data_IF_701582063724
#
_entry.id   IF_701582063724
#
_cell.length_a   1.000
_cell.length_b   1.000
_cell.length_c   1.000
_cell.angle_alpha   90.00
_cell.angle_beta   90.00
_cell.angle_gamma   90.00
#
_symmetry.space_group_name_H-M   'P 1'
#
loop_
_entity.id
_entity.type
_entity.pdbx_description
1 polymer ?
#
# COMPACT_ATOMS: atom_id res chain seq x y z
N UNK A 1 -3.95 20.12 6.11
CA UNK A 1 -3.39 18.85 5.56
C UNK A 1 -1.85 19.77 5.68
N UNK A 2 -1.19 19.33 6.03
CA UNK A 2 0.07 19.47 5.55
C UNK A 2 1.01 18.73 4.76
N UNK A 3 2.12 19.24 3.87
CA UNK A 3 2.57 18.13 2.91
C UNK A 3 3.97 18.87 2.56
N UNK A 4 4.60 17.82 2.13
CA UNK A 4 6.36 17.56 1.49
C UNK A 4 6.41 17.40 0.25
N UNK A 5 7.33 17.62 -0.25
CA UNK A 5 7.82 17.27 -1.61
C UNK A 5 8.09 16.01 -1.84
N UNK A 6 7.25 15.15 -2.58
CA UNK A 6 7.48 13.97 -2.89
C UNK A 6 9.15 13.83 -3.31
N UNK A 7 9.79 14.97 -3.91
CA UNK A 7 10.89 14.26 -4.65
C UNK A 7 12.07 14.35 -3.36
N UNK A 8 11.68 14.69 -1.92
CA UNK A 8 12.28 14.70 -0.88
C UNK A 8 12.51 12.76 -0.25
N UNK A 9 11.41 12.24 -1.10
CA UNK A 9 11.65 10.64 -0.93
C UNK A 9 12.69 9.83 -1.21
N UNK A 10 12.93 9.22 -0.30
CA UNK A 10 14.43 7.95 -1.01
C UNK A 10 13.49 6.95 -1.74
N UNK A 11 13.13 6.77 -3.01
CA UNK A 11 12.41 6.10 -3.76
C UNK A 11 13.54 5.26 -4.79
N UNK A 12 13.61 3.90 -5.19
CA UNK A 12 14.25 3.22 -5.82
C UNK A 12 14.36 3.88 -7.39
N UNK A 13 15.05 4.44 -8.20
CA UNK A 13 15.02 4.62 -9.87
C UNK A 13 13.64 3.96 -10.25
N UNK A 14 13.64 2.92 -10.01
CA UNK A 14 12.11 2.58 -11.20
C UNK A 14 10.90 3.42 -10.40
N UNK A 15 10.87 3.71 -9.18
CA UNK A 15 10.10 4.20 -9.01
C UNK A 15 9.76 5.65 -8.96
N UNK A 16 10.79 6.43 -9.65
CA UNK A 16 10.86 7.61 -9.51
C UNK A 16 9.85 8.44 -10.07
N UNK A 17 8.73 7.74 -10.51
CA UNK A 17 7.42 9.33 -11.18
C UNK A 17 6.72 8.92 -9.78
N UNK A 18 6.70 7.93 -8.56
CA UNK A 18 5.83 8.41 -7.88
C UNK A 18 6.02 9.59 -6.66
N UNK A 19 7.74 9.51 -6.92
CA UNK A 19 8.25 11.35 -6.00
C UNK A 19 7.70 12.37 -6.87
N UNK A 20 7.31 12.39 -8.00
CA UNK A 20 6.55 13.94 -8.18
C UNK A 20 4.84 13.84 -7.46
N UNK A 21 4.50 12.77 -6.21
CA UNK A 21 3.29 13.25 -5.92
C UNK A 21 3.37 13.65 -4.25
N UNK A 22 3.50 14.71 -4.16
CA UNK A 22 3.32 15.13 -2.75
C UNK A 22 3.03 14.24 -1.63
N UNK A 23 3.62 14.59 -0.50
CA UNK A 23 3.24 13.64 0.39
C UNK A 23 2.63 14.09 1.55
N UNK A 24 1.52 13.92 1.83
CA UNK A 24 0.74 14.32 3.11
C UNK A 24 1.14 13.92 4.36
N UNK A 25 1.29 14.59 5.58
CA UNK A 25 2.36 14.31 6.43
C UNK A 25 1.52 14.60 7.60
N UNK A 26 0.33 15.68 7.77
CA UNK A 26 -0.23 15.87 8.91
C UNK A 26 -1.76 15.82 7.88
N UNK A 27 -2.84 15.03 8.71
CA UNK A 27 -4.55 15.60 8.42
C UNK A 27 -4.99 15.73 9.78
N UNK A 28 -5.91 16.90 9.91
CA UNK A 28 -6.61 17.30 10.88
C UNK A 28 -7.83 16.25 10.64
N UNK A 29 -8.44 15.29 11.15
CA UNK A 29 -9.64 14.92 11.10
C UNK A 29 -10.30 14.87 11.63
N UNK A 30 -11.21 16.06 11.81
CA UNK A 30 -12.87 16.18 12.40
C UNK A 30 -13.61 14.69 13.11
N UNK A 31 -13.31 13.90 13.91
CA UNK A 31 -14.04 12.88 13.98
C UNK A 31 -15.22 12.98 14.26
N UNK A 32 -15.78 11.54 13.40
CA UNK A 32 -17.30 11.43 12.54
C UNK A 32 -17.74 11.28 11.56
N UNK A 33 -16.89 10.33 10.96
CA UNK A 33 -17.48 9.81 9.35
C UNK A 33 -17.68 8.43 9.48
N UNK A 34 -19.31 8.13 9.55
CA UNK A 34 -19.97 7.07 9.54
C UNK A 34 -19.69 6.99 7.98
N UNK A 35 -18.91 5.48 7.55
CA UNK A 35 -18.28 5.19 6.28
C UNK A 35 -19.87 4.00 6.48
N UNK A 36 -21.03 4.56 5.21
CA UNK A 36 -21.64 3.30 5.02
C UNK A 36 -20.97 2.46 3.57
N UNK A 37 -20.58 1.65 3.39
CA UNK A 37 -19.86 0.94 2.27
C UNK A 37 -20.93 0.22 1.52
N UNK A 38 -20.63 -0.25 0.21
CA UNK A 38 -22.19 -0.64 -0.45
C UNK A 38 -21.59 -2.36 -0.51
N UNK A 39 -20.46 -2.84 0.20
CA UNK A 39 -19.77 -4.03 0.23
C UNK A 39 -19.48 -4.52 1.32
N UNK A 40 -19.55 -5.42 1.71
CA UNK A 40 -18.94 -6.24 2.86
C UNK A 40 -18.08 -7.43 3.14
N UNK A 41 -17.98 -7.43 1.98
CA UNK A 41 -16.54 -8.67 1.72
C UNK A 41 -15.32 -8.68 0.45
N UNK A 42 -14.34 -8.86 0.77
CA UNK A 42 -13.93 -8.89 -0.94
C UNK A 42 -13.83 -9.66 -1.71
N UNK A 43 -14.31 -8.91 -2.74
CA UNK A 43 -14.49 -10.23 -4.02
C UNK A 43 -12.96 -10.92 -4.11
N UNK A 44 -11.79 -10.26 -4.70
CA UNK A 44 -10.95 -10.85 -5.03
C UNK A 44 -9.57 -11.01 -4.49
N UNK A 45 -8.84 -12.26 -4.03
CA UNK A 45 -7.72 -12.33 -3.33
C UNK A 45 -6.73 -11.36 -4.16
N UNK A 46 -5.75 -10.97 -2.40
CA UNK A 46 -4.39 -9.81 -2.84
C UNK A 46 -3.60 -11.06 -2.53
N UNK A 47 -2.79 -11.74 -3.63
CA UNK A 47 -1.39 -12.23 -3.68
C UNK A 47 -0.23 -12.33 -3.97
N UNK A 48 0.73 -12.67 -4.00
CA UNK A 48 1.97 -12.91 -4.73
C UNK A 48 1.87 -12.49 -6.17
N UNK A 49 2.55 -11.74 -6.84
CA UNK A 49 2.49 -11.51 -8.33
C UNK A 49 3.92 -11.74 -8.64
N UNK A 50 4.22 -12.51 -10.04
CA UNK A 50 5.61 -13.13 -10.63
C UNK A 50 6.05 -11.74 -11.30
N UNK A 51 5.59 -10.67 -11.10
CA UNK A 51 5.94 -9.44 -12.03
C UNK A 51 5.71 -8.40 -11.21
N UNK A 52 6.08 -6.82 -11.58
CA UNK A 52 6.19 -5.83 -10.56
C UNK A 52 4.55 -5.08 -11.23
N UNK A 53 3.94 -4.87 -10.28
CA UNK A 53 2.45 -4.17 -10.87
C UNK A 53 2.48 -2.81 -11.07
N UNK A 54 3.29 -1.97 -10.86
CA UNK A 54 3.28 -0.43 -10.97
C UNK A 54 4.15 0.00 -12.15
N UNK A 55 3.23 -0.35 -13.30
CA UNK A 55 3.60 0.81 -14.15
C UNK A 55 3.82 2.31 -14.37
N UNK A 56 5.08 2.47 -13.58
CA UNK A 56 5.93 3.90 -13.91
C UNK A 56 5.73 4.77 -15.03
N UNK A 57 5.64 4.36 -16.40
CA UNK A 57 5.17 5.16 -17.22
C UNK A 57 3.94 5.89 -17.39
N UNK A 58 3.33 4.70 -16.93
CA UNK A 58 1.63 5.12 -17.20
C UNK A 58 0.75 5.71 -15.90
N UNK A 59 1.61 5.98 -14.75
CA UNK A 59 1.20 6.86 -14.09
C UNK A 59 1.34 8.41 -13.87
N UNK A 60 0.29 9.14 -13.15
CA UNK A 60 0.03 10.71 -13.59
C UNK A 60 -0.11 10.99 -11.97
N UNK A 61 0.85 11.21 -11.80
CA UNK A 61 0.99 11.91 -9.81
C UNK A 61 -0.30 12.65 -9.98
N UNK A 62 -0.65 13.59 -10.75
CA UNK A 62 -1.29 14.94 -10.10
C UNK A 62 -2.72 14.07 -10.38
N UNK A 63 -2.80 13.00 -10.64
CA UNK A 63 -4.49 12.10 -10.02
C UNK A 63 -3.88 11.60 -8.86
N UNK A 64 -3.42 11.26 -7.87
CA UNK A 64 -2.90 10.60 -6.58
C UNK A 64 -2.84 11.41 -5.60
N UNK A 65 -3.08 11.11 -4.49
CA UNK A 65 -2.70 11.91 -2.90
C UNK A 65 -1.67 10.76 -2.36
N UNK A 66 -0.52 11.15 -1.89
CA UNK A 66 0.56 10.32 -1.02
C UNK A 66 0.49 10.28 0.89
N UNK A 67 0.63 9.21 1.11
CA UNK A 67 0.04 9.14 2.40
C UNK A 67 1.05 8.14 2.93
N UNK A 68 2.04 9.04 4.34
CA UNK A 68 3.42 7.48 4.38
C UNK A 68 2.93 6.97 5.65
N UNK A 69 2.49 5.83 6.01
CA UNK A 69 1.90 4.66 6.94
C UNK A 69 2.92 4.22 7.86
N UNK A 70 2.79 4.33 8.94
CA UNK A 70 3.95 3.27 10.12
C UNK A 70 2.58 2.34 10.13
N UNK A 71 2.84 1.09 9.70
CA UNK A 71 2.27 -0.03 10.38
C UNK A 71 3.24 -1.29 11.00
N UNK A 72 3.20 -1.31 12.23
CA UNK A 72 4.04 -1.66 13.01
C UNK A 72 5.50 -1.34 12.95
N UNK A 73 6.28 -2.25 12.43
CA UNK A 73 7.70 -1.31 12.52
C UNK A 73 8.35 -0.89 10.68
N UNK A 74 7.26 -0.82 10.26
CA UNK A 74 7.74 -0.38 8.65
C UNK A 74 6.91 0.38 8.11
N UNK A 75 7.41 1.28 7.28
CA UNK A 75 6.66 2.92 6.61
C UNK A 75 6.78 1.83 5.49
N UNK A 76 4.82 2.45 5.07
CA UNK A 76 4.48 1.98 3.94
C UNK A 76 4.54 3.30 3.12
N UNK A 77 4.74 3.65 2.05
CA UNK A 77 4.35 4.79 1.41
C UNK A 77 3.28 4.24 0.52
N UNK A 78 1.97 5.00 0.98
CA UNK A 78 0.90 4.38 0.28
C UNK A 78 -0.06 6.13 -0.83
N UNK A 79 -0.45 5.59 -1.90
CA UNK A 79 -0.75 6.39 -3.11
C UNK A 79 -1.81 6.01 -2.90
N UNK A 80 -3.00 6.94 -3.24
CA UNK A 80 -4.78 6.96 -3.31
C UNK A 80 -4.63 7.56 -4.45
N UNK A 81 -5.72 6.89 -5.78
CA UNK A 81 -5.90 7.54 -6.75
C UNK A 81 -7.11 8.63 -6.29
N UNK A 82 -7.09 9.80 -6.50
CA UNK A 82 -8.12 10.78 -6.44
C UNK A 82 -9.82 10.17 -6.92
N UNK A 83 -10.09 9.26 -7.67
CA UNK A 83 -11.32 9.18 -8.02
C UNK A 83 -12.21 8.97 -7.26
N UNK A 84 -13.45 8.98 -7.52
CA UNK A 84 -14.37 8.44 -6.57
C UNK A 84 -14.84 6.84 -5.99
N UNK A 85 -15.06 6.78 -5.05
CA UNK A 85 -14.65 5.31 -4.27
C UNK A 85 -13.35 4.80 -3.59
N UNK A 86 -12.00 5.33 -4.45
CA UNK A 86 -11.28 5.39 -3.72
C UNK A 86 -10.72 6.27 -2.90
N UNK A 87 -10.36 7.42 -3.52
CA UNK A 87 -10.36 8.59 -2.17
C UNK A 87 -10.84 8.50 -1.03
N UNK A 88 -12.40 8.35 -0.98
CA UNK A 88 -13.04 7.70 0.07
C UNK A 88 -12.61 6.91 0.74
N UNK A 89 -11.90 6.04 0.64
CA UNK A 89 -10.97 5.37 1.53
C UNK A 89 -9.88 5.89 2.70
N UNK A 90 -9.55 6.94 2.39
CA UNK A 90 -8.42 7.57 2.98
C UNK A 90 -8.53 7.83 4.29
N UNK A 91 -9.35 8.36 4.73
CA UNK A 91 -9.66 8.94 5.78
C UNK A 91 -9.86 7.39 7.10
N UNK A 92 -10.84 6.48 6.78
CA UNK A 92 -10.54 5.34 6.60
C UNK A 92 -9.32 4.96 7.34
N UNK A 93 -8.07 4.91 6.25
CA UNK A 93 -6.70 4.38 6.61
C UNK A 93 -6.24 5.53 7.66
N UNK A 94 -6.22 6.52 7.55
CA UNK A 94 -5.97 7.41 8.55
C UNK A 94 -6.87 7.87 10.10
N UNK A 95 -7.32 6.74 10.26
CA UNK A 95 -7.81 6.78 11.05
C UNK A 95 -7.37 5.23 12.20
N UNK A 96 -6.85 4.42 11.13
CA UNK A 96 -6.43 2.86 11.40
C UNK A 96 -4.57 2.60 11.71
N UNK A 97 -4.39 3.62 10.96
CA UNK A 97 -2.83 3.48 11.11
C UNK A 97 -2.27 4.81 10.82
N UNK A 98 -1.02 5.20 12.01
CA UNK A 98 -0.26 6.62 12.36
C UNK A 98 0.72 6.76 10.85
N UNK A 99 0.37 8.33 11.11
CA UNK A 99 1.54 8.77 9.98
C UNK A 99 3.37 8.13 10.10
N UNK A 100 3.82 7.72 9.28
CA UNK A 100 5.22 7.49 9.86
C UNK A 100 6.02 8.78 9.66
N UNK A 101 7.19 8.60 10.51
CA UNK A 101 7.55 9.96 10.78
C UNK A 101 8.49 10.56 9.19
N UNK A 102 8.60 11.73 8.85
CA UNK A 102 9.13 12.40 7.70
C UNK A 102 10.52 11.33 7.59
N UNK A 103 11.46 11.59 8.52
CA UNK A 103 12.63 11.60 8.80
C UNK A 103 12.37 9.33 8.33
N UNK A 104 11.96 8.35 8.48
CA UNK A 104 12.13 7.40 8.33
C UNK A 104 11.79 7.22 6.29
N UNK A 105 11.14 8.15 5.89
CA UNK A 105 10.88 8.41 4.58
C UNK A 105 11.60 9.05 3.82
N UNK A 106 12.44 10.04 4.31
CA UNK A 106 13.21 10.76 3.73
C UNK A 106 14.96 11.08 3.83
N UNK A 107 15.37 9.98 4.95
CA UNK A 107 16.40 9.96 5.26
C UNK A 107 16.70 7.80 5.04
N UNK A 108 15.68 7.50 5.08
CA UNK A 108 15.53 6.11 5.12
C UNK A 108 14.85 5.71 3.49
N UNK A 109 14.95 4.65 2.89
CA UNK A 109 13.79 3.77 1.95
C UNK A 109 12.55 3.48 2.29
N UNK A 110 11.75 3.73 2.16
CA UNK A 110 10.56 3.42 2.88
C UNK A 110 10.12 1.36 2.38
N UNK A 111 10.14 0.57 3.41
CA UNK A 111 9.66 -0.54 3.77
C UNK A 111 8.49 -1.43 2.79
N UNK A 112 7.87 -0.23 1.95
CA UNK A 112 7.11 -0.56 0.81
C UNK A 112 6.62 0.56 0.50
N UNK A 113 5.72 0.48 -0.53
CA UNK A 113 4.86 1.14 -1.75
C UNK A 113 3.63 0.25 -1.67
N UNK A 114 2.15 1.29 -1.51
CA UNK A 114 0.92 0.64 -1.99
C UNK A 114 0.27 1.45 -3.10
N UNK A 115 -0.08 0.81 -3.57
CA UNK A 115 -0.75 2.17 -4.79
C UNK A 115 -2.16 1.58 -4.84
N UNK A 116 -3.47 2.36 -4.89
CA UNK A 116 -4.60 2.05 -4.30
C UNK A 116 -5.60 2.79 -5.30
N UNK A 117 -6.18 1.88 -6.28
CA UNK A 117 -6.74 2.11 -7.55
C UNK A 117 -5.99 3.11 -8.78
N UNK A 118 -5.36 1.79 -9.28
CA UNK A 118 -4.60 2.36 -10.58
C UNK A 118 -5.53 2.16 -11.73
N UNK A 119 -5.66 3.46 -12.56
CA UNK A 119 -6.60 3.52 -13.58
C UNK A 119 -6.24 1.83 -14.89
N UNK A 120 -4.61 1.99 -14.73
CA UNK A 120 -4.16 1.31 -15.90
C UNK A 120 -3.36 -0.07 -16.05
N UNK A 121 -4.44 -0.38 -14.57
CA UNK A 121 -3.84 -1.49 -14.37
C UNK A 121 -5.15 -2.58 -14.45
N UNK A 122 -5.16 -3.42 -14.41
CA UNK A 122 -6.13 -5.16 -14.36
C UNK A 122 -6.14 -5.73 -13.17
N UNK A 123 -6.81 -6.67 -13.58
CA UNK A 123 -7.18 -7.62 -12.08
C UNK A 123 -5.80 -9.12 -12.24
N UNK A 124 -4.83 -8.79 -13.63
CA UNK A 124 -3.56 -9.41 -12.76
C UNK A 124 -2.78 -8.81 -12.47
N UNK A 125 -2.51 -6.96 -12.35
CA UNK A 125 -1.93 -6.49 -11.16
C UNK A 125 -2.28 -6.49 -9.52
N UNK A 126 -3.46 -7.17 -9.58
CA UNK A 126 -4.40 -7.10 -8.59
C UNK A 126 -3.41 -7.83 -7.18
N UNK A 127 -2.32 -7.61 -6.30
CA UNK A 127 -1.34 -8.29 -5.48
C UNK A 127 -0.17 -7.24 -5.25
N UNK A 128 0.76 -8.25 -4.78
CA UNK A 128 2.44 -7.61 -4.33
C UNK A 128 3.20 -8.46 -4.86
N UNK A 129 4.30 -7.46 -5.11
CA UNK A 129 5.41 -7.94 -5.55
C UNK A 129 6.70 -7.52 -5.00
N UNK A 130 7.39 -8.52 -4.67
CA UNK A 130 8.96 -8.08 -3.78
C UNK A 130 9.81 -8.02 -4.43
N UNK A 131 10.06 -6.39 -4.65
CA UNK A 131 11.67 -6.16 -5.65
C UNK A 131 12.94 -6.04 -4.88
N UNK A 132 12.92 -7.70 -4.86
CA UNK A 132 14.62 -7.86 -4.47
C UNK A 132 16.06 -7.03 -4.80
N UNK A 133 15.84 -6.40 -6.26
CA UNK A 133 17.03 -5.96 -6.14
C UNK A 133 16.72 -4.41 -5.74
N UNK A 134 15.58 -3.85 -5.37
CA UNK A 134 15.67 -2.68 -4.76
C UNK A 134 15.38 -3.25 -3.49
N UNK A 135 15.01 -4.23 -2.61
CA UNK A 135 14.92 -4.01 -1.75
C UNK A 135 13.52 -3.70 -0.99
N UNK A 136 12.59 -4.01 -1.53
CA UNK A 136 11.20 -3.09 -0.99
C UNK A 136 9.90 -3.93 -1.66
N UNK A 137 9.10 -3.77 -0.80
CA UNK A 137 7.52 -4.91 -0.91
C UNK A 137 6.80 -3.51 -1.93
N UNK A 138 6.10 -4.02 -2.55
CA UNK A 138 5.25 -2.77 -3.71
C UNK A 138 3.79 -4.00 -3.77
N UNK A 139 2.76 -3.14 -3.41
CA UNK A 139 1.08 -3.62 -3.34
C UNK A 139 0.59 -2.71 -4.26
N UNK A 140 -0.17 -3.18 -5.12
CA UNK A 140 -1.15 -2.51 -6.37
C UNK A 140 -2.96 -3.05 -5.84
N UNK A 141 -3.59 -2.21 -6.10
CA UNK A 141 -5.15 -2.29 -5.98
C UNK A 141 -5.40 -1.60 -7.47
N UNK A 142 -5.75 -2.51 -8.50
CA UNK A 142 -6.14 -1.93 -9.94
C UNK A 142 -7.55 -0.97 -9.70
N UNK A 143 -7.95 -0.01 -10.58
CA UNK A 143 -8.54 1.47 -10.94
C UNK A 143 -9.98 0.76 -11.28
N UNK A 144 -10.65 -0.25 -10.67
CA UNK A 144 -11.54 -1.44 -10.82
C UNK A 144 -12.99 -0.89 -9.97
N UNK A 145 -14.13 -1.01 -10.07
CA UNK A 145 -15.17 -0.67 -9.85
C UNK A 145 -15.46 -1.66 -8.65
N UNK A 146 -15.06 -2.64 -8.59
CA UNK A 146 -14.99 -4.04 -7.45
C UNK A 146 -14.29 -3.83 -6.34
N UNK A 147 -13.40 -3.03 -6.61
CA UNK A 147 -12.20 -3.03 -5.54
C UNK A 147 -12.25 -1.29 -4.78
N UNK A 148 -13.61 -0.68 -5.60
CA UNK A 148 -14.17 0.23 -4.68
C UNK A 148 -14.42 0.25 -3.24
N UNK A 149 -13.81 -0.48 -2.49
CA UNK A 149 -14.13 -1.14 -0.99
C UNK A 149 -13.58 -1.36 0.41
N UNK A 150 -13.22 -0.61 0.98
CA UNK A 150 -12.59 -0.42 2.54
C UNK A 150 -11.81 -1.47 2.41
N UNK A 151 -12.12 -2.78 2.38
CA UNK A 151 -11.25 -3.76 3.06
C UNK A 151 -9.96 -3.83 1.92
N UNK A 152 -10.21 -3.17 0.39
CA UNK A 152 -8.85 -3.15 -0.04
C UNK A 152 -8.07 -2.31 0.18
N UNK A 153 -8.46 -1.24 0.81
CA UNK A 153 -7.18 -0.49 1.65
C UNK A 153 -6.96 -1.14 2.96
N UNK A 154 -7.66 -1.59 3.54
CA UNK A 154 -7.11 -1.82 4.76
C UNK A 154 -6.49 -3.39 4.65
N UNK A 155 -7.20 -4.22 4.13
CA UNK A 155 -6.67 -5.93 4.36
C UNK A 155 -5.16 -6.15 3.36
N UNK A 156 -5.18 -5.16 2.29
CA UNK A 156 -3.66 -5.25 1.90
C UNK A 156 -2.59 -4.64 2.39
N UNK A 157 -3.09 -3.86 2.87
CA UNK A 157 -1.88 -3.24 3.92
C UNK A 157 -1.39 -3.93 5.04
N UNK A 158 -2.33 -4.60 5.36
CA UNK A 158 -1.52 -5.55 6.47
C UNK A 158 -1.00 -7.00 5.92
N UNK A 159 -1.35 -7.31 4.88
CA UNK A 159 -1.15 -8.58 4.36
C UNK A 159 0.67 -7.81 4.25
N UNK A 160 0.88 -6.47 3.66
CA UNK A 160 2.14 -6.38 3.26
C UNK A 160 2.85 -5.91 4.49
N UNK A 161 2.09 -5.45 5.52
CA UNK A 161 2.92 -5.54 7.04
C UNK A 161 3.57 -7.07 7.07
N UNK A 162 2.59 -7.69 7.08
CA UNK A 162 2.98 -9.72 7.46
C UNK A 162 3.93 -9.95 6.72
N UNK A 163 4.13 -9.46 5.12
CA UNK A 163 5.27 -10.45 4.65
C UNK A 163 6.13 -9.74 4.60
N UNK A 164 6.51 -8.27 4.96
CA UNK A 164 7.41 -7.46 5.28
C UNK A 164 8.44 -8.05 6.62
N UNK A 165 7.42 -8.57 7.67
CA UNK A 165 7.84 -9.25 9.06
C UNK A 165 8.89 -10.66 8.71
N UNK A 166 7.65 -11.18 7.23
CA UNK A 166 8.59 -12.82 7.06
C UNK A 166 10.15 -12.12 6.09
N UNK A 167 9.75 -11.51 5.55
CA UNK A 167 10.81 -10.94 4.70
C UNK A 167 12.34 -10.28 5.16
N UNK A 168 11.62 -9.93 6.88
CA UNK A 168 12.88 -9.04 7.61
C UNK A 168 12.90 -9.52 8.89
N UNK A 169 12.07 -10.34 8.99
CA UNK A 169 12.36 -10.89 10.67
C UNK A 169 13.12 -12.17 11.10
N UNK A 170 13.42 -12.65 9.77
CA UNK A 170 14.53 -13.47 9.52
C UNK A 170 13.57 -15.10 9.71
N UNK A 171 12.60 -15.91 9.31
CA UNK A 171 12.50 -17.09 9.59
C UNK A 171 14.01 -17.55 9.21
N UNK A 172 14.84 -17.95 10.71
CA UNK A 172 15.81 -19.33 10.32
C UNK A 172 15.02 -20.38 9.52
N UNK A 173 15.38 -20.60 8.41
CA UNK A 173 15.57 -22.26 7.88
C UNK A 173 15.87 -23.06 8.96
N UNK A 174 14.90 -23.25 9.75
CA UNK A 174 15.46 -24.69 10.92
C UNK A 174 14.52 -23.93 12.09
N UNK A 175 13.13 -24.15 12.44
CA UNK A 175 12.29 -24.82 12.58
C UNK A 175 10.97 -24.55 13.08
N UNK A 176 9.93 -25.67 13.34
CA UNK A 176 8.83 -25.94 12.62
C UNK A 176 7.59 -25.02 13.10
N UNK A 177 7.09 -23.96 12.56
CA UNK A 177 5.61 -23.39 12.96
C UNK A 177 4.84 -23.14 11.41
N UNK A 178 4.26 -24.11 10.77
CA UNK A 178 3.90 -24.19 8.96
C UNK A 178 2.58 -23.38 9.53
N UNK A 179 1.82 -23.36 10.77
CA UNK A 179 0.56 -23.98 10.99
C UNK A 179 -0.70 -22.49 10.56
N UNK A 180 -0.34 -21.31 10.68
CA UNK A 180 -0.53 -19.95 10.62
C UNK A 180 -0.64 -19.49 9.19
N UNK A 181 0.18 -19.84 8.74
CA UNK A 181 0.30 -19.31 6.84
C UNK A 181 -0.13 -20.32 6.01
N UNK A 182 -0.31 -21.66 6.85
CA UNK A 182 -1.29 -22.57 5.69
C UNK A 182 -2.56 -22.55 5.27
N UNK A 183 -3.05 -21.89 6.83
CA UNK A 183 -4.75 -21.73 7.17
C UNK A 183 -4.75 -20.74 6.15
N UNK A 184 -4.04 -19.61 5.69
CA UNK A 184 -4.31 -18.70 4.93
C UNK A 184 -3.98 -19.10 3.36
N UNK A 185 -3.62 -19.98 2.76
CA UNK A 185 -3.22 -20.54 1.72
C UNK A 185 -3.59 -22.16 1.03
N UNK A 186 -4.85 -22.49 2.35
CA UNK A 186 -5.21 -23.30 2.05
C UNK A 186 -7.11 -23.55 1.37
N UNK A 187 -7.55 -22.37 1.42
CA UNK A 187 -8.85 -22.48 0.73
C UNK A 187 -8.64 -22.02 -0.82
N UNK A 188 -8.94 -23.14 -1.42
CA UNK A 188 -9.40 -23.73 -2.82
C UNK A 188 -10.40 -23.14 -2.98
#
# INVERSE_FOLDING_TARGET
MSEISGNNIKLPKEYSNLNKVPVTTAADMRTGVYYTTHANKRAFPFFALDHNPVKNEKFNPEEYVSIPFEIGAWNILCYIHKTRGYIEIEPGLLNLFPFSKIENITNKQPDGIFVLGCPNSDMKDLGYYHDKENDILVGLIPGLDECQYFGYGKKPMLTLHNVLCILKGDLPLHCGRQDMLLDLMKNK
#
